data_IF_134982982569
#
_entry.id   IF_134982982569
#
_cell.length_a   1.000
_cell.length_b   1.000
_cell.length_c   1.000
_cell.angle_alpha   90.00
_cell.angle_beta   90.00
_cell.angle_gamma   90.00
#
_symmetry.space_group_name_H-M   'P 1'
#
loop_
_entity.id
_entity.type
_entity.pdbx_description
1 polymer ?
#
# COMPACT_ATOMS: atom_id res chain seq x y z
N UNK A 1 -11.92 -26.96 -4.18
CA UNK A 1 -11.29 -26.37 -3.02
C UNK A 1 -11.84 -24.73 -3.71
N UNK A 2 -12.44 -24.07 -2.72
CA UNK A 2 -13.18 -22.29 -3.06
C UNK A 2 -12.15 -21.68 -3.39
N UNK A 3 -12.05 -20.81 -3.73
CA UNK A 3 -11.07 -19.71 -4.05
C UNK A 3 -11.26 -18.63 -3.33
N UNK A 4 -11.20 -18.77 -1.96
CA UNK A 4 -11.71 -17.85 -1.27
C UNK A 4 -10.47 -17.15 -1.02
N UNK A 5 -9.38 -17.08 -1.28
CA UNK A 5 -8.25 -16.21 -1.23
C UNK A 5 -8.08 -14.87 -2.17
N UNK A 6 -8.89 -15.49 -3.31
CA UNK A 6 -8.97 -14.72 -4.54
C UNK A 6 -9.49 -13.73 -3.85
N UNK A 7 -11.01 -13.37 -3.56
CA UNK A 7 -11.72 -12.63 -2.67
C UNK A 7 -11.46 -11.95 -1.86
N UNK A 8 -10.33 -12.61 -1.29
CA UNK A 8 -9.57 -11.31 -0.25
C UNK A 8 -8.39 -10.61 -0.65
N UNK A 9 -8.07 -10.99 -2.28
CA UNK A 9 -7.03 -10.57 -2.98
C UNK A 9 -8.01 -8.79 -3.75
N UNK A 10 -9.25 -9.61 -4.52
CA UNK A 10 -10.06 -8.42 -5.40
C UNK A 10 -10.50 -7.32 -4.19
N UNK A 11 -10.73 -7.89 -2.47
CA UNK A 11 -11.20 -6.37 -1.42
C UNK A 11 -9.82 -5.91 -1.06
N UNK A 12 -8.66 -6.20 -1.00
CA UNK A 12 -7.35 -6.04 -1.39
C UNK A 12 -7.39 -4.84 -2.44
N UNK A 13 -6.98 -4.86 -3.44
CA UNK A 13 -7.10 -4.13 -4.08
C UNK A 13 -8.59 -2.80 -4.47
N UNK A 14 -9.10 -3.34 -4.09
CA UNK A 14 -10.57 -2.44 -3.95
C UNK A 14 -10.07 -1.22 -3.04
N UNK A 15 -10.16 -1.91 -1.82
CA UNK A 15 -9.75 -1.11 -0.58
C UNK A 15 -8.16 -0.02 -0.63
N UNK A 16 -7.38 -0.91 -1.48
CA UNK A 16 -5.68 -0.16 -2.00
C UNK A 16 -6.47 1.15 -2.88
N UNK A 17 -7.33 0.93 -4.06
CA UNK A 17 -7.28 1.40 -4.91
C UNK A 17 -8.26 2.42 -4.32
N UNK A 18 -9.33 2.71 -3.46
CA UNK A 18 -9.91 3.61 -2.45
C UNK A 18 -9.28 4.65 -2.13
N UNK A 19 -8.15 4.33 -1.46
CA UNK A 19 -7.26 4.72 -0.18
C UNK A 19 -6.70 6.00 -0.71
N UNK A 20 -6.57 6.19 -1.72
CA UNK A 20 -5.97 7.21 -2.48
C UNK A 20 -6.18 8.37 -2.69
N UNK A 21 -7.85 8.16 -2.93
CA UNK A 21 -8.88 9.36 -3.22
C UNK A 21 -9.33 9.74 -1.66
N UNK A 22 -10.03 8.63 -0.51
CA UNK A 22 -10.20 9.19 0.83
C UNK A 22 -9.37 9.66 1.46
N UNK A 23 -8.16 9.27 1.15
CA UNK A 23 -6.52 10.19 2.14
C UNK A 23 -7.12 11.34 1.25
N UNK A 24 -7.02 11.67 -0.09
CA UNK A 24 -6.85 13.02 -0.34
C UNK A 24 -8.39 13.85 -0.27
N UNK A 25 -9.59 13.39 0.47
CA UNK A 25 -10.70 13.57 0.63
C UNK A 25 -10.57 14.13 2.07
N UNK A 26 -10.02 13.31 2.76
CA UNK A 26 -9.83 13.39 4.05
C UNK A 26 -8.86 14.55 4.78
N UNK A 27 -7.81 14.40 3.64
CA UNK A 27 -6.75 15.84 3.95
C UNK A 27 -7.22 16.97 3.57
N UNK A 28 -8.27 17.77 2.76
CA UNK A 28 -8.83 18.68 1.95
C UNK A 28 -10.36 18.60 2.54
N UNK A 29 -10.58 17.94 3.56
CA UNK A 29 -11.94 18.37 4.29
C UNK A 29 -11.35 18.78 6.09
N UNK A 30 -10.03 18.69 5.85
CA UNK A 30 -9.63 18.94 7.95
C UNK A 30 -9.51 20.35 7.98
N UNK A 31 -9.90 21.55 6.87
CA UNK A 31 -10.13 22.72 7.48
C UNK A 31 -9.78 23.17 8.51
N UNK A 32 -8.93 24.22 8.76
CA UNK A 32 -9.24 25.00 10.22
C UNK A 32 -9.58 26.35 9.17
N UNK A 33 -9.96 27.23 10.23
CA UNK A 33 -10.92 28.61 9.95
C UNK A 33 -10.07 29.72 10.05
N UNK A 34 -9.07 29.61 11.10
CA UNK A 34 -7.61 30.68 11.76
C UNK A 34 -6.60 29.96 11.27
N UNK A 35 -6.41 28.93 10.47
CA UNK A 35 -4.64 28.23 10.06
C UNK A 35 -3.44 29.72 9.22
N UNK A 36 -2.89 29.68 9.34
CA UNK A 36 -2.19 29.85 8.10
C UNK A 36 -1.87 28.95 6.90
N UNK A 37 -1.85 29.80 5.81
CA UNK A 37 -1.98 28.84 4.44
C UNK A 37 -1.21 28.35 4.14
N UNK A 38 0.12 28.36 4.66
CA UNK A 38 1.19 27.12 4.76
C UNK A 38 1.82 26.35 5.46
N UNK A 39 1.28 26.41 6.29
CA UNK A 39 1.57 25.43 8.20
C UNK A 39 -0.09 24.79 7.71
N UNK A 40 -1.13 25.25 7.68
CA UNK A 40 -2.72 24.64 7.44
C UNK A 40 -2.52 23.75 6.56
N UNK A 41 -2.11 23.77 5.48
CA UNK A 41 -1.93 22.61 4.08
C UNK A 41 -0.98 20.97 5.09
N UNK A 42 0.15 21.45 5.83
CA UNK A 42 0.70 20.01 6.44
C UNK A 42 -0.14 19.95 7.70
N UNK A 43 -0.40 20.64 8.45
CA UNK A 43 -1.28 20.25 9.80
C UNK A 43 -2.57 19.18 9.13
N UNK A 44 -3.52 19.68 8.16
CA UNK A 44 -4.56 18.87 7.39
C UNK A 44 -3.98 17.51 7.17
N UNK A 45 -2.77 17.35 6.65
CA UNK A 45 -2.37 15.93 5.63
C UNK A 45 -2.22 15.16 7.41
N UNK A 46 -0.67 15.83 8.29
CA UNK A 46 -0.75 14.71 9.57
C UNK A 46 -2.23 14.51 10.08
N UNK A 47 -3.37 15.77 10.13
CA UNK A 47 -4.51 15.03 10.78
C UNK A 47 -5.21 14.04 10.18
N UNK A 48 -5.38 14.02 9.02
CA UNK A 48 -5.79 13.00 8.36
C UNK A 48 -5.22 11.27 8.77
N UNK A 49 -3.47 11.57 8.62
CA UNK A 49 -3.13 10.58 8.35
C UNK A 49 -3.06 9.50 10.03
N UNK A 50 -3.37 10.35 11.07
CA UNK A 50 -3.13 10.21 12.37
C UNK A 50 -4.53 9.07 12.05
N UNK A 51 -5.49 9.35 12.11
CA UNK A 51 -6.81 8.62 11.75
C UNK A 51 -6.62 7.63 11.42
N UNK A 52 -5.72 7.94 9.90
CA UNK A 52 -5.34 6.35 9.22
C UNK A 52 -4.74 5.06 10.21
N UNK A 53 -3.79 5.67 10.85
CA UNK A 53 -2.93 4.96 12.19
C UNK A 53 -3.94 4.14 13.21
N UNK A 54 -5.25 5.04 13.22
CA UNK A 54 -5.97 5.26 14.11
C UNK A 54 -6.73 3.45 13.93
N UNK A 55 -7.08 3.82 12.37
CA UNK A 55 -8.06 2.67 11.49
C UNK A 55 -7.07 1.35 11.35
N UNK A 56 -5.67 1.59 11.64
CA UNK A 56 -4.79 0.39 11.25
C UNK A 56 -4.52 -0.50 12.40
N UNK A 57 -4.70 0.24 13.82
CA UNK A 57 -4.80 -0.04 15.27
C UNK A 57 -6.20 -1.19 14.97
N UNK A 58 -7.19 -0.17 14.60
CA UNK A 58 -8.58 -1.04 15.23
C UNK A 58 -8.54 -2.41 14.00
N UNK A 59 -7.76 -2.31 12.79
CA UNK A 59 -8.60 -3.37 12.15
C UNK A 59 -6.99 -4.62 12.22
N UNK A 60 -5.57 -3.61 12.23
CA UNK A 60 -4.22 -4.83 12.42
C UNK A 60 -4.86 -5.63 13.71
N UNK A 61 -4.48 -4.41 15.02
CA UNK A 61 -4.37 -5.39 16.06
C UNK A 61 -5.15 -6.14 16.44
N UNK A 62 -6.95 -5.37 16.66
CA UNK A 62 -8.15 -5.58 17.34
C UNK A 62 -8.51 -6.65 16.34
N UNK A 63 -8.81 -6.48 14.92
CA UNK A 63 -9.16 -7.53 14.14
C UNK A 63 -8.22 -8.63 14.24
N UNK A 64 -6.76 -8.83 14.25
CA UNK A 64 -6.34 -9.92 14.27
C UNK A 64 -6.46 -10.29 15.59
N UNK A 65 -6.24 -9.89 16.50
CA UNK A 65 -6.57 -10.10 18.12
C UNK A 65 -7.86 -10.97 18.36
N UNK A 66 -9.13 -10.70 17.21
CA UNK A 66 -10.43 -10.83 17.54
C UNK A 66 -10.21 -12.79 16.58
N UNK A 67 -9.68 -12.72 15.47
CA UNK A 67 -9.28 -14.15 14.66
C UNK A 67 -8.76 -14.70 15.68
N UNK A 68 -7.71 -14.65 16.71
CA UNK A 68 -6.71 -15.79 17.24
C UNK A 68 -7.75 -15.63 18.52
N UNK A 69 -8.41 -14.91 18.79
CA UNK A 69 -9.30 -15.65 19.95
C UNK A 69 -10.32 -16.92 19.09
N UNK A 70 -11.10 -16.22 18.28
CA UNK A 70 -12.00 -17.29 17.67
C UNK A 70 -11.28 -18.45 17.14
N UNK A 71 -10.28 -18.62 17.04
CA UNK A 71 -9.57 -19.63 16.19
C UNK A 71 -8.81 -20.48 17.27
N UNK A 72 -9.10 -20.65 18.67
CA UNK A 72 -8.22 -21.04 19.87
C UNK A 72 -6.90 -20.96 19.21
N UNK A 73 -6.19 -20.02 19.34
CA UNK A 73 -4.71 -19.68 19.16
C UNK A 73 -3.85 -19.53 20.12
N UNK A 74 -2.96 -20.58 20.61
CA UNK A 74 -2.21 -20.47 21.75
C UNK A 74 -1.46 -18.90 21.41
N UNK A 75 -1.02 -17.95 22.57
CA UNK A 75 -0.85 -16.88 22.47
C UNK A 75 1.22 -16.93 22.78
N UNK A 76 1.72 -18.05 22.11
CA UNK A 76 3.16 -18.32 22.09
C UNK A 76 3.57 -17.44 20.68
N UNK A 77 4.70 -16.83 20.70
CA UNK A 77 4.79 -16.58 19.43
C UNK A 77 6.75 -16.55 19.23
N UNK A 78 6.94 -16.54 18.05
CA UNK A 78 8.32 -17.33 17.34
C UNK A 78 8.89 -15.66 17.32
N UNK A 79 10.50 -15.76 18.30
CA UNK A 79 11.30 -14.16 18.25
C UNK A 79 11.08 -13.60 16.37
N UNK A 80 11.38 -14.71 15.56
CA UNK A 80 11.34 -14.53 14.44
C UNK A 80 10.07 -14.03 13.02
N UNK A 81 9.08 -14.65 14.19
CA UNK A 81 7.86 -14.01 13.31
C UNK A 81 7.15 -12.88 13.73
N UNK A 82 7.52 -12.35 14.77
CA UNK A 82 7.31 -11.49 15.57
C UNK A 82 8.29 -10.00 14.74
N UNK A 83 9.13 -10.58 14.48
CA UNK A 83 10.52 -9.39 13.74
C UNK A 83 10.00 -9.22 12.48
N UNK A 84 9.78 -10.20 11.92
CA UNK A 84 9.38 -10.24 10.26
C UNK A 84 8.18 -9.48 10.10
N UNK A 85 6.78 -10.05 10.96
CA UNK A 85 5.85 -9.23 10.91
C UNK A 85 5.97 -7.60 11.27
N UNK A 86 6.36 -7.69 12.38
CA UNK A 86 6.59 -6.41 12.60
C UNK A 86 7.42 -5.14 11.76
N UNK A 87 8.61 -5.65 10.57
CA UNK A 87 9.19 -5.44 9.44
C UNK A 87 8.13 -4.83 8.46
N UNK A 88 7.11 -5.94 8.17
CA UNK A 88 6.70 -6.06 7.38
C UNK A 88 5.52 -4.78 7.60
N UNK A 89 5.11 -4.91 8.76
CA UNK A 89 3.91 -3.26 9.40
C UNK A 89 4.34 -2.05 9.32
N UNK A 90 5.94 -2.03 9.47
CA UNK A 90 6.59 -0.77 9.50
C UNK A 90 6.85 -0.31 7.75
N UNK A 91 6.99 -1.28 6.99
CA UNK A 91 7.07 -0.87 5.47
C UNK A 91 5.98 -0.60 4.66
N UNK A 92 5.01 -0.98 5.30
CA UNK A 92 3.40 -0.96 5.17
C UNK A 92 3.06 0.61 5.13
N UNK A 93 3.57 0.95 6.88
CA UNK A 93 3.58 2.33 7.33
C UNK A 93 3.84 3.17 6.79
N UNK A 94 4.88 3.06 6.33
CA UNK A 94 6.00 4.16 5.59
C UNK A 94 5.61 4.32 4.33
N UNK A 95 4.81 3.13 3.42
CA UNK A 95 4.31 3.20 2.44
C UNK A 95 3.02 4.18 2.15
N UNK A 96 2.35 4.16 3.19
CA UNK A 96 1.17 4.82 2.96
C UNK A 96 1.38 6.07 3.36
N UNK A 97 2.47 6.68 4.33
CA UNK A 97 3.11 7.71 4.81
C UNK A 97 3.68 8.31 3.63
N UNK A 98 4.41 7.28 3.10
CA UNK A 98 4.70 8.39 1.26
C UNK A 98 3.53 8.48 0.27
N UNK A 99 2.74 8.00 0.24
CA UNK A 99 1.62 8.50 -0.35
C UNK A 99 1.02 10.06 0.41
N UNK A 100 0.88 9.97 2.02
CA UNK A 100 0.74 11.16 2.16
C UNK A 100 1.73 12.35 1.52
N UNK A 101 2.99 12.32 1.86
CA UNK A 101 3.65 12.82 1.56
C UNK A 101 4.10 13.48 0.17
N UNK A 102 3.68 12.62 -1.17
CA UNK A 102 3.54 12.95 -2.27
C UNK A 102 2.11 13.49 -3.16
N UNK A 103 0.93 13.57 -1.58
CA UNK A 103 -0.28 14.39 -1.84
C UNK A 103 0.40 15.86 -1.69
N UNK A 104 0.92 16.09 -0.41
CA UNK A 104 2.22 16.95 0.21
C UNK A 104 3.03 17.74 -0.98
N UNK A 105 3.12 17.08 -1.47
CA UNK A 105 4.11 17.81 -2.51
C UNK A 105 3.71 18.10 -4.12
N UNK A 106 2.04 18.02 -4.31
CA UNK A 106 0.76 18.61 -5.22
C UNK A 106 0.95 16.97 -6.16
N UNK A 107 1.15 15.94 -5.53
CA UNK A 107 0.79 14.76 -6.31
C UNK A 107 -0.51 14.41 -6.55
N UNK A 108 -1.49 14.01 -7.55
CA UNK A 108 -2.60 14.19 -7.65
C UNK A 108 -3.00 12.77 -7.50
N UNK A 109 -4.50 12.04 -6.99
CA UNK A 109 -4.29 10.76 -6.41
C UNK A 109 -4.21 10.00 -7.58
N UNK A 110 -4.68 10.53 -8.65
CA UNK A 110 -4.62 9.13 -10.01
C UNK A 110 -3.23 8.95 -10.48
N UNK A 111 -2.59 9.81 -10.28
CA UNK A 111 -0.98 9.45 -10.88
C UNK A 111 -0.22 9.36 -10.01
N UNK A 112 -0.20 9.17 -8.20
CA UNK A 112 0.39 8.59 -7.77
C UNK A 112 0.22 7.40 -6.94
N UNK A 113 -1.38 7.41 -7.12
CA UNK A 113 -1.76 5.61 -7.03
C UNK A 113 -0.90 4.84 -8.44
N UNK A 114 -1.55 5.28 -9.50
CA UNK A 114 -0.86 4.30 -10.33
C UNK A 114 0.46 4.49 -10.46
N UNK A 115 1.43 5.23 -10.31
CA UNK A 115 3.06 4.55 -9.98
C UNK A 115 3.23 3.80 -8.79
N UNK A 116 2.62 4.14 -7.87
CA UNK A 116 2.53 3.30 -6.56
C UNK A 116 1.97 1.87 -7.29
N UNK A 117 1.11 1.68 -7.43
CA UNK A 117 0.30 -0.10 -7.92
C UNK A 117 1.24 -0.48 -9.15
N UNK A 118 1.25 -0.21 -9.92
CA UNK A 118 2.71 -0.46 -10.50
C UNK A 118 3.53 -0.92 -10.47
N UNK A 119 4.58 -0.09 -9.30
CA UNK A 119 5.83 -0.38 -8.92
C UNK A 119 5.87 -1.52 -7.99
N UNK A 120 4.65 -1.40 -7.28
CA UNK A 120 4.93 -2.26 -6.13
C UNK A 120 4.65 -3.91 -6.27
N UNK A 121 4.34 -4.47 -7.42
CA UNK A 121 4.87 -5.87 -8.44
C UNK A 121 6.00 -5.91 -8.26
N UNK A 122 6.44 -4.66 -9.08
CA UNK A 122 7.59 -4.49 -9.89
C UNK A 122 8.96 -5.06 -8.85
N UNK A 123 8.95 -3.97 -7.64
CA UNK A 123 9.26 -4.48 -6.23
C UNK A 123 9.41 -5.63 -5.87
N UNK A 124 8.22 -6.54 -5.69
CA UNK A 124 7.78 -7.54 -5.37
C UNK A 124 8.68 -8.41 -6.07
N UNK A 125 8.53 -8.48 -7.47
CA UNK A 125 8.99 -9.28 -8.25
C UNK A 125 10.65 -9.43 -8.08
N UNK A 126 11.66 -8.56 -7.99
CA UNK A 126 12.82 -7.84 -7.82
C UNK A 126 12.98 -8.88 -6.77
N UNK A 127 12.63 -8.34 -5.50
CA UNK A 127 13.12 -8.59 -3.99
C UNK A 127 12.60 -10.57 -3.59
N UNK A 128 11.55 -10.74 -4.37
CA UNK A 128 11.54 -12.57 -4.63
C UNK A 128 11.99 -13.10 -5.44
N UNK A 129 12.72 -12.57 -6.34
CA UNK A 129 13.80 -13.23 -7.38
C UNK A 129 15.06 -13.15 -6.76
N UNK A 130 15.70 -12.42 -6.20
CA UNK A 130 16.84 -12.38 -5.36
C UNK A 130 16.78 -13.18 -3.84
N UNK A 131 15.56 -13.21 -3.73
CA UNK A 131 15.82 -13.81 -2.20
C UNK A 131 15.55 -15.18 -2.35
N UNK A 132 14.84 -15.88 -3.54
CA UNK A 132 14.70 -17.19 -3.81
C UNK A 132 15.22 -17.29 -5.48
N UNK A 133 16.12 -17.19 -5.47
CA UNK A 133 16.90 -17.65 -7.21
C UNK A 133 16.58 -18.79 -8.01
N UNK A 134 16.21 -18.80 -9.40
CA UNK A 134 16.10 -19.87 -10.04
C UNK A 134 16.57 -20.88 -9.62
N UNK A 135 16.08 -22.35 -9.42
CA UNK A 135 17.29 -23.37 -9.23
C UNK A 135 17.88 -23.46 -10.13
N UNK A 136 17.52 -23.23 -11.75
CA UNK A 136 18.42 -23.12 -12.86
C UNK A 136 19.46 -21.79 -13.52
N UNK A 137 19.41 -21.05 -12.43
CA UNK A 137 20.46 -19.90 -11.99
C UNK A 137 19.41 -19.05 -13.10
N UNK A 138 20.12 -17.81 -13.26
CA UNK A 138 19.47 -17.04 -13.81
C UNK A 138 19.07 -16.72 -15.56
N UNK A 139 19.40 -17.63 -15.84
CA UNK A 139 19.31 -18.08 -17.73
C UNK A 139 17.69 -18.68 -17.23
N UNK A 140 17.48 -19.20 -16.26
CA UNK A 140 15.96 -19.79 -16.14
C UNK A 140 14.99 -18.87 -15.78
N UNK A 141 15.28 -17.64 -16.02
CA UNK A 141 14.30 -16.49 -15.42
C UNK A 141 13.61 -16.40 -16.87
N UNK A 142 12.08 -16.56 -17.14
CA UNK A 142 10.92 -16.92 -18.33
C UNK A 142 11.37 -15.22 -19.04
N UNK A 143 11.30 -15.38 -20.11
CA UNK A 143 11.20 -13.81 -20.74
C UNK A 143 9.76 -12.75 -20.61
N UNK A 144 8.51 -13.98 -20.26
CA UNK A 144 7.64 -13.84 -20.05
C UNK A 144 7.33 -12.64 -18.79
N UNK A 145 8.48 -13.06 -17.75
CA UNK A 145 8.07 -12.44 -16.45
C UNK A 145 8.82 -11.03 -16.65
N UNK A 146 9.71 -10.55 -17.63
CA UNK A 146 9.95 -9.72 -17.67
C UNK A 146 9.09 -8.86 -18.59
N UNK A 147 8.59 -9.36 -19.53
CA UNK A 147 7.73 -8.71 -20.72
C UNK A 147 6.28 -8.34 -19.46
N UNK A 148 5.92 -8.73 -18.58
CA UNK A 148 4.72 -9.02 -17.24
C UNK A 148 5.43 -7.39 -16.31
N UNK A 149 6.56 -7.17 -15.70
CA UNK A 149 6.64 -6.22 -15.18
C UNK A 149 6.93 -4.86 -16.54
N UNK A 150 7.17 -4.82 -17.39
CA UNK A 150 7.61 -4.02 -18.42
C UNK A 150 6.00 -3.36 -18.85
N UNK A 151 5.29 -4.53 -19.28
CA UNK A 151 4.09 -4.23 -19.26
C UNK A 151 3.12 -3.47 -18.69
N UNK A 152 3.32 -3.73 -16.98
CA UNK A 152 3.14 -3.19 -15.94
C UNK A 152 3.33 -1.62 -15.61
N UNK A 153 4.75 -1.64 -16.50
CA UNK A 153 5.65 -0.20 -15.76
C UNK A 153 4.64 0.95 -17.03
N UNK A 154 4.38 0.34 -18.09
CA UNK A 154 3.85 1.16 -19.65
C UNK A 154 2.50 1.13 -19.53
N UNK A 155 1.69 0.55 -18.52
CA UNK A 155 0.22 0.59 -18.19
C UNK A 155 0.27 1.64 -17.00
N UNK A 156 1.31 1.20 -16.27
CA UNK A 156 1.17 2.84 -15.18
C UNK A 156 1.56 4.23 -16.27
N UNK A 157 2.42 4.41 -16.97
CA UNK A 157 2.76 5.26 -17.79
C UNK A 157 1.04 6.26 -18.60
N UNK A 158 0.82 5.09 -19.28
CA UNK A 158 -0.40 4.91 -20.06
C UNK A 158 -2.11 6.26 -19.39
N UNK A 159 -2.01 5.36 -17.69
CA UNK A 159 -2.61 5.79 -17.32
C UNK A 159 -2.64 7.29 -16.66
N UNK A 160 -1.26 7.24 -16.09
CA UNK A 160 -0.76 8.82 -15.56
C UNK A 160 -0.70 10.06 -16.68
N UNK A 161 -0.29 9.50 -18.49
CA UNK A 161 -0.38 10.50 -19.75
C UNK A 161 -1.75 10.82 -20.25
N UNK A 162 -2.63 9.71 -20.17
CA UNK A 162 -3.96 10.10 -20.37
C UNK A 162 -5.14 9.96 -19.99
N UNK A 163 -4.79 10.36 -18.52
CA UNK A 163 -5.76 10.90 -17.52
C UNK A 163 -6.85 11.98 -18.16
N UNK A 164 -7.83 11.72 -17.90
CA UNK A 164 -8.76 12.34 -18.04
C UNK A 164 -8.90 14.24 -17.44
N UNK A 165 -8.61 15.38 -17.68
CA UNK A 165 -8.55 16.65 -16.96
C UNK A 165 -10.18 16.42 -16.44
N UNK A 166 -9.51 16.71 -14.99
CA UNK A 166 -10.27 17.06 -13.87
C UNK A 166 -9.81 17.61 -13.09
#
# INVERSE_FOLDING_TARGET
MTNTWIIFVVLTVASWGLYGVFLHNGQNSMLEENADPEQGKDIRRYKSFLFVGLAYLLVAVIGSAVLLLLSGAEWSFTSKGVTWSFIAGVVGAIGAFGVLLAFGAGGKPAVVMSIVFAGAPIVNAVVATLSHPPENGWSAVRPEFIIGILLAAIGACLVMYFRPSS
#
